data_IF_355137688265
#
_entry.id   IF_355137688265
#
_cell.length_a   1.000
_cell.length_b   1.000
_cell.length_c   1.000
_cell.angle_alpha   90.00
_cell.angle_beta   90.00
_cell.angle_gamma   90.00
#
_symmetry.space_group_name_H-M   'P 1'
#
loop_
_entity.id
_entity.type
_entity.pdbx_description
1 polymer ?
#
# COMPACT_ATOMS: atom_id res chain seq x y z
N UNK A 1 -0.04 11.21 -18.44
CA UNK A 1 -0.77 11.53 -18.83
C UNK A 1 -1.96 11.22 -17.62
N UNK A 2 -3.09 12.07 -17.35
CA UNK A 2 -4.38 11.80 -16.62
C UNK A 2 -4.74 9.83 -17.15
N UNK A 3 -5.07 8.88 -16.18
CA UNK A 3 -5.75 7.85 -16.89
C UNK A 3 -7.49 7.98 -16.36
N UNK A 4 -7.77 8.05 -17.33
CA UNK A 4 -9.46 9.01 -17.96
C UNK A 4 -9.99 7.86 -18.61
N UNK A 5 -11.62 8.05 -19.38
CA UNK A 5 -12.24 7.63 -20.20
C UNK A 5 -11.61 7.87 -21.43
N UNK A 6 -11.10 9.01 -21.93
CA UNK A 6 -10.73 9.67 -22.84
C UNK A 6 -9.44 8.84 -23.39
N UNK A 7 -8.54 8.95 -22.65
CA UNK A 7 -7.65 8.47 -22.71
C UNK A 7 -7.41 7.14 -22.93
N UNK A 8 -8.31 6.25 -22.35
CA UNK A 8 -8.26 4.93 -22.31
C UNK A 8 -8.80 4.37 -23.84
N UNK A 9 -9.63 5.04 -24.25
CA UNK A 9 -10.24 5.14 -25.40
C UNK A 9 -9.11 5.32 -26.64
N UNK A 10 -8.61 6.48 -26.62
CA UNK A 10 -7.44 7.01 -27.83
C UNK A 10 -6.61 6.01 -27.51
N UNK A 11 -6.19 5.96 -26.45
CA UNK A 11 -4.79 4.05 -26.61
C UNK A 11 -5.43 2.98 -26.80
N UNK A 12 -6.74 2.96 -26.78
CA UNK A 12 -6.96 1.47 -27.51
C UNK A 12 -7.30 1.47 -28.95
N UNK A 13 -8.02 2.29 -29.26
CA UNK A 13 -8.35 2.92 -30.56
C UNK A 13 -6.90 3.03 -31.57
N UNK A 14 -5.54 3.33 -30.46
CA UNK A 14 -4.11 3.22 -31.31
C UNK A 14 -3.40 2.17 -31.64
N UNK A 15 -3.75 1.01 -30.39
CA UNK A 15 -3.62 -0.18 -30.75
C UNK A 15 -4.79 -0.88 -31.55
N UNK A 16 -5.50 -0.79 -32.13
CA UNK A 16 -6.61 -1.28 -32.80
C UNK A 16 -7.29 -2.12 -32.18
N UNK A 17 -7.39 -2.15 -31.13
CA UNK A 17 -7.93 -3.30 -30.03
C UNK A 17 -9.76 -2.65 -28.97
N UNK A 18 -9.66 -1.55 -29.55
CA UNK A 18 -11.41 -1.27 -29.36
C UNK A 18 -12.23 -1.83 -29.37
N UNK A 19 -12.30 -1.80 -30.60
CA UNK A 19 -13.60 -3.14 -31.25
C UNK A 19 -13.67 -4.58 -30.29
N UNK A 20 -12.64 -4.89 -29.93
CA UNK A 20 -12.47 -5.86 -29.64
C UNK A 20 -12.96 -6.50 -28.04
N UNK A 21 -12.53 -5.38 -27.25
CA UNK A 21 -12.83 -4.82 -25.57
C UNK A 21 -14.59 -4.72 -25.74
N UNK A 22 -15.38 -4.14 -27.00
CA UNK A 22 -16.50 -4.01 -27.09
C UNK A 22 -17.08 -2.29 -27.38
N UNK A 23 -15.95 -1.50 -27.31
CA UNK A 23 -15.64 -0.54 -28.23
C UNK A 23 -16.44 0.73 -26.90
N UNK A 24 -16.32 2.09 -27.55
CA UNK A 24 -16.66 2.95 -26.09
C UNK A 24 -17.86 2.31 -24.99
N UNK A 25 -18.67 2.08 -25.61
CA UNK A 25 -20.00 1.49 -24.75
C UNK A 25 -20.22 0.78 -23.86
N UNK A 26 -19.13 -0.13 -23.88
CA UNK A 26 -18.55 -1.54 -22.73
C UNK A 26 -17.80 -0.61 -21.59
N UNK A 27 -16.85 -0.24 -22.72
CA UNK A 27 -15.92 0.91 -21.34
C UNK A 27 -17.14 1.85 -20.20
N UNK A 28 -17.78 2.71 -20.81
CA UNK A 28 -18.97 3.59 -20.04
C UNK A 28 -19.83 2.69 -19.25
N UNK A 29 -20.32 0.85 -19.46
CA UNK A 29 -20.80 -0.24 -18.83
C UNK A 29 -20.35 -0.60 -17.42
N UNK A 30 -18.83 -0.60 -17.76
CA UNK A 30 -17.89 -0.44 -16.75
C UNK A 30 -17.59 0.60 -15.56
N UNK A 31 -17.31 1.64 -15.87
CA UNK A 31 -17.81 2.81 -15.29
C UNK A 31 -19.28 2.96 -14.32
N UNK A 32 -19.90 2.74 -15.03
CA UNK A 32 -21.70 2.62 -14.15
C UNK A 32 -22.09 1.39 -13.36
N UNK A 33 -21.16 0.47 -13.70
CA UNK A 33 -20.83 -0.96 -12.78
C UNK A 33 -20.28 -0.91 -11.75
N UNK A 34 -19.61 -0.20 -11.47
CA UNK A 34 -18.71 -0.14 -10.11
C UNK A 34 -19.68 0.66 -8.86
N UNK A 35 -19.94 -0.03 -8.02
CA UNK A 35 -20.99 1.09 -7.35
C UNK A 35 -20.09 2.37 -6.19
N UNK A 36 -18.61 1.56 -6.01
CA UNK A 36 -17.68 2.93 -5.27
C UNK A 36 -16.23 2.70 -5.53
N UNK A 37 -15.61 3.22 -5.88
CA UNK A 37 -14.31 2.91 -6.23
C UNK A 37 -13.36 3.05 -4.43
N UNK A 38 -13.80 3.30 -3.97
CA UNK A 38 -13.38 3.30 -2.63
C UNK A 38 -13.41 1.91 -1.99
N UNK A 39 -13.93 0.74 -2.22
CA UNK A 39 -13.97 -0.50 -2.30
C UNK A 39 -13.11 -1.06 -3.32
N UNK A 40 -12.20 -0.54 -4.08
CA UNK A 40 -11.53 -1.43 -5.12
C UNK A 40 -10.62 -2.44 -4.87
N UNK A 41 -10.00 -2.23 -3.73
CA UNK A 41 -8.86 -3.46 -2.92
C UNK A 41 -9.96 -4.49 -2.95
N UNK A 42 -11.04 -4.54 -2.38
CA UNK A 42 -12.25 -5.48 -2.02
C UNK A 42 -12.32 -6.04 -3.29
N UNK A 43 -12.72 -5.25 -4.30
CA UNK A 43 -12.88 -6.07 -5.25
C UNK A 43 -12.01 -6.60 -6.34
N UNK A 44 -10.69 -6.36 -6.08
CA UNK A 44 -9.06 -7.17 -6.60
C UNK A 44 -9.06 -8.21 -5.67
N UNK A 45 -9.18 -8.21 -4.65
CA UNK A 45 -9.63 -9.51 -3.81
C UNK A 45 -10.35 -10.85 -3.94
N UNK A 46 -11.48 -10.31 -4.40
CA UNK A 46 -12.27 -11.36 -4.89
C UNK A 46 -11.88 -11.63 -6.31
N UNK A 47 -11.48 -10.94 -7.30
CA UNK A 47 -11.06 -11.51 -8.41
C UNK A 47 -9.64 -12.40 -8.41
N UNK A 48 -8.68 -12.23 -7.96
CA UNK A 48 -7.55 -12.70 -7.27
C UNK A 48 -7.82 -13.83 -6.71
N UNK A 49 -8.44 -13.91 -5.76
CA UNK A 49 -8.63 -15.26 -4.69
C UNK A 49 -9.66 -16.38 -5.93
N UNK A 50 -10.53 -15.95 -6.92
CA UNK A 50 -10.97 -16.71 -7.79
C UNK A 50 -10.55 -17.06 -9.24
N UNK A 51 -9.39 -16.05 -9.24
CA UNK A 51 -7.84 -16.83 -10.33
C UNK A 51 -7.12 -17.66 -9.83
N UNK A 52 -6.94 -17.76 -8.46
CA UNK A 52 -6.16 -18.31 -7.61
C UNK A 52 -6.83 -19.70 -7.69
N UNK A 53 -8.16 -20.00 -7.26
CA UNK A 53 -8.77 -21.09 -7.01
C UNK A 53 -8.98 -22.20 -8.94
N UNK A 54 -8.89 -21.39 -9.44
CA UNK A 54 -9.15 -21.93 -11.58
C UNK A 54 -7.58 -22.40 -11.42
N UNK A 55 -6.34 -21.43 -10.98
CA UNK A 55 -5.10 -21.74 -11.70
C UNK A 55 -4.66 -23.30 -10.39
N UNK A 56 -5.66 -23.34 -9.39
CA UNK A 56 -5.63 -24.69 -8.66
C UNK A 56 -6.19 -25.58 -8.96
N UNK A 57 -7.50 -25.64 -9.87
CA UNK A 57 -8.23 -26.57 -10.36
C UNK A 57 -7.33 -27.24 -11.51
N UNK A 58 -6.73 -25.61 -12.43
CA UNK A 58 -5.44 -26.48 -13.67
C UNK A 58 -4.68 -26.93 -13.27
N UNK A 59 -3.72 -26.81 -11.97
CA UNK A 59 -2.59 -27.45 -11.63
C UNK A 59 -3.30 -28.89 -10.78
N UNK A 60 -4.23 -29.08 -10.46
CA UNK A 60 -4.64 -30.30 -9.89
C UNK A 60 -4.76 -31.34 -11.20
N UNK A 61 -5.25 -30.33 -12.53
CA UNK A 61 -5.82 -31.47 -13.73
C UNK A 61 -4.74 -32.32 -14.38
N UNK A 62 -3.51 -31.16 -14.48
CA UNK A 62 -2.20 -31.35 -14.55
C UNK A 62 -1.41 -32.54 -14.17
N UNK A 63 -1.66 -32.58 -12.58
CA UNK A 63 -0.75 -34.02 -11.90
C UNK A 63 -1.49 -34.93 -11.86
N UNK A 64 -3.04 -34.61 -12.04
CA UNK A 64 -3.41 -35.59 -12.62
C UNK A 64 -3.41 -36.62 -13.56
N UNK A 65 -3.19 -35.99 -14.40
CA UNK A 65 -2.41 -36.36 -16.03
C UNK A 65 -1.48 -36.90 -15.96
N UNK A 66 -0.56 -36.42 -15.13
CA UNK A 66 0.88 -36.59 -14.65
C UNK A 66 0.87 -38.02 -13.70
N UNK A 67 -0.14 -38.30 -13.11
CA UNK A 67 -0.41 -39.50 -12.11
C UNK A 67 -0.99 -40.98 -13.16
N UNK A 68 -1.64 -40.71 -14.18
CA UNK A 68 -1.70 -41.53 -15.39
C UNK A 68 -0.57 -42.09 -16.02
N UNK A 69 0.52 -41.26 -16.38
CA UNK A 69 1.31 -41.87 -17.59
C UNK A 69 2.53 -42.27 -16.53
N UNK A 70 1.90 -44.11 -16.33
CA UNK A 70 3.11 -44.83 -16.10
C UNK A 70 4.55 -45.36 -16.65
N UNK A 71 4.98 -43.98 -17.44
CA UNK A 71 6.06 -44.21 -18.18
C UNK A 71 7.29 -43.61 -17.94
N UNK A 72 6.91 -42.20 -16.28
CA UNK A 72 7.71 -41.62 -15.87
C UNK A 72 8.17 -42.10 -14.74
N UNK A 73 9.47 -41.93 -14.33
CA UNK A 73 9.80 -42.25 -12.90
C UNK A 73 8.94 -41.68 -11.47
N UNK A 74 8.78 -42.48 -10.79
CA UNK A 74 7.75 -41.99 -9.32
C UNK A 74 8.35 -40.47 -9.03
N UNK A 75 9.41 -40.98 -8.67
CA UNK A 75 10.30 -39.66 -8.27
C UNK A 75 10.34 -38.01 -8.94
N UNK A 76 10.28 -37.97 -10.26
CA UNK A 76 10.26 -37.48 -11.22
C UNK A 76 8.57 -36.41 -11.28
N UNK A 77 7.55 -37.63 -11.12
CA UNK A 77 6.41 -37.33 -10.81
C UNK A 77 5.74 -36.58 -10.00
N UNK A 78 6.51 -36.49 -8.69
CA UNK A 78 6.44 -36.14 -7.40
C UNK A 78 6.61 -34.98 -6.96
N UNK A 79 8.29 -34.64 -8.39
CA UNK A 79 8.75 -33.63 -7.75
C UNK A 79 8.60 -32.73 -8.74
N UNK A 80 7.87 -32.55 -10.25
CA UNK A 80 6.79 -32.26 -11.14
C UNK A 80 5.89 -31.75 -10.29
N UNK A 81 4.99 -32.50 -9.65
CA UNK A 81 3.77 -31.91 -8.57
C UNK A 81 4.29 -31.23 -7.62
N UNK A 82 5.36 -31.24 -6.84
CA UNK A 82 5.18 -30.26 -6.40
C UNK A 82 5.70 -28.72 -6.86
N UNK A 83 6.43 -29.23 -7.93
CA UNK A 83 6.70 -27.40 -8.84
C UNK A 83 5.42 -27.18 -9.22
N UNK A 84 4.67 -27.63 -9.75
CA UNK A 84 3.40 -27.08 -9.99
C UNK A 84 2.30 -26.42 -8.75
N UNK A 85 2.17 -26.98 -8.19
CA UNK A 85 2.13 -26.49 -6.60
C UNK A 85 2.15 -25.30 -5.92
N UNK A 86 3.95 -24.87 -6.31
CA UNK A 86 4.62 -24.29 -5.44
C UNK A 86 4.21 -23.32 -6.48
N UNK A 87 4.10 -23.20 -7.80
CA UNK A 87 4.03 -21.93 -8.53
C UNK A 87 2.32 -21.58 -8.53
N UNK A 88 1.77 -22.00 -7.76
CA UNK A 88 0.07 -21.76 -7.52
C UNK A 88 0.36 -20.99 -6.59
N UNK A 89 0.94 -20.90 -5.40
CA UNK A 89 1.36 -20.32 -4.18
C UNK A 89 2.37 -19.05 -4.45
N UNK A 90 3.52 -18.95 -4.97
CA UNK A 90 3.92 -17.76 -5.21
C UNK A 90 4.02 -15.85 -5.52
N UNK A 91 3.17 -16.33 -5.56
CA UNK A 91 1.53 -15.42 -6.43
C UNK A 91 1.59 -14.47 -4.99
N UNK A 92 1.62 -14.54 -3.97
CA UNK A 92 1.26 -14.07 -2.34
C UNK A 92 2.63 -13.67 -1.73
N UNK A 93 3.77 -14.15 -1.68
CA UNK A 93 4.91 -14.39 -1.26
C UNK A 93 5.65 -12.70 -1.24
N UNK A 94 5.86 -12.24 -2.69
CA UNK A 94 6.41 -11.17 -2.91
C UNK A 94 6.56 -10.05 -2.24
N UNK A 95 4.94 -9.26 -1.70
CA UNK A 95 4.97 -8.50 -0.72
C UNK A 95 5.70 -7.91 0.65
N UNK A 96 5.94 -8.78 1.45
CA UNK A 96 6.36 -8.60 2.75
C UNK A 96 7.69 -8.59 2.76
N UNK A 97 8.71 -8.89 2.13
CA UNK A 97 10.71 -9.07 2.43
C UNK A 97 10.83 -8.01 1.58
N UNK A 98 11.86 -7.25 2.48
CA UNK A 98 12.56 -6.22 2.19
C UNK A 98 14.04 -6.72 2.93
N UNK A 99 15.04 -7.07 1.63
CA UNK A 99 16.78 -7.25 2.72
C UNK A 99 17.06 -6.13 3.46
N UNK A 100 17.49 -6.52 4.34
CA UNK A 100 18.15 -6.13 5.94
C UNK A 100 18.95 -4.55 5.40
N UNK A 101 20.07 -5.20 4.36
CA UNK A 101 20.69 -4.39 3.62
C UNK A 101 20.28 -2.98 3.26
N UNK A 102 18.94 -3.50 2.58
CA UNK A 102 18.54 -1.96 2.01
C UNK A 102 18.13 -0.69 3.10
N UNK A 103 17.25 -1.35 4.08
CA UNK A 103 16.73 -1.05 5.63
C UNK A 103 18.00 0.00 6.38
N UNK A 104 19.13 -1.01 6.27
CA UNK A 104 20.69 -0.28 7.06
C UNK A 104 21.21 0.43 6.19
N UNK A 105 21.44 1.06 5.46
CA UNK A 105 22.02 2.04 5.00
C UNK A 105 21.08 3.49 5.28
N UNK A 106 19.88 3.40 5.14
CA UNK A 106 18.58 4.25 5.93
C UNK A 106 18.70 5.01 6.99
N UNK A 107 18.94 3.85 7.76
CA UNK A 107 19.18 4.12 9.20
C UNK A 107 20.56 4.50 9.65
N UNK A 108 21.82 4.03 8.94
CA UNK A 108 23.07 4.94 8.92
C UNK A 108 22.69 6.09 8.29
N UNK A 109 22.53 6.63 7.37
CA UNK A 109 22.59 8.07 7.15
C UNK A 109 21.50 9.00 8.01
N UNK A 110 20.50 7.87 8.56
CA UNK A 110 19.78 8.87 9.35
C UNK A 110 20.42 9.61 10.92
N UNK A 111 21.26 8.32 11.23
CA UNK A 111 22.07 8.24 12.40
C UNK A 111 23.13 9.12 12.23
N UNK A 112 23.64 9.57 10.70
CA UNK A 112 24.82 10.23 10.36
C UNK A 112 24.36 12.03 10.46
N UNK A 113 22.49 12.17 9.95
CA UNK A 113 22.43 13.72 10.19
C UNK A 113 22.08 14.13 11.34
N UNK A 114 21.68 12.97 12.68
CA UNK A 114 21.24 13.36 13.73
C UNK A 114 22.84 13.82 14.64
N UNK A 115 23.76 13.11 14.27
CA UNK A 115 24.95 13.13 14.87
C UNK A 115 25.35 14.97 14.61
N UNK A 116 25.23 15.04 13.28
CA UNK A 116 26.08 16.35 12.81
C UNK A 116 25.04 17.62 12.69
N UNK A 117 23.90 17.47 12.86
CA UNK A 117 22.76 18.38 13.52
C UNK A 117 22.07 18.54 14.73
N UNK A 118 23.46 18.43 16.04
CA UNK A 118 22.47 17.74 17.34
C UNK A 118 21.71 19.37 18.11
N UNK A 119 21.78 20.39 16.94
CA UNK A 119 20.80 21.27 17.73
C UNK A 119 19.35 21.37 16.84
N UNK A 120 19.64 20.94 15.78
CA UNK A 120 18.18 20.81 14.85
C UNK A 120 17.43 19.45 15.10
N UNK A 121 15.83 20.11 15.78
CA UNK A 121 15.12 19.49 16.09
C UNK A 121 14.47 18.39 14.38
N UNK A 122 14.81 17.27 14.30
CA UNK A 122 13.96 16.45 12.90
C UNK A 122 12.99 16.89 12.44
N UNK A 123 11.97 16.42 13.44
CA UNK A 123 10.40 16.65 13.56
C UNK A 123 10.15 17.87 13.97
N UNK A 124 8.64 18.25 13.22
CA UNK A 124 7.85 19.15 13.55
C UNK A 124 8.17 19.48 14.88
N UNK A 125 8.40 20.65 15.51
CA UNK A 125 8.30 21.07 16.73
C UNK A 125 6.99 21.75 17.37
N UNK A 126 6.73 21.44 18.64
CA UNK A 126 5.21 21.92 19.48
C UNK A 126 4.90 23.14 19.39
N UNK A 127 7.39 23.52 19.93
CA UNK A 127 6.64 25.45 20.34
C UNK A 127 6.66 25.18 21.50
N UNK A 128 6.52 23.76 22.39
CA UNK A 128 6.77 24.41 23.92
C UNK A 128 8.08 23.34 23.95
N UNK A 129 9.03 24.35 24.47
CA UNK A 129 10.53 24.10 24.56
C UNK A 129 10.60 22.66 25.30
N UNK A 130 9.90 22.38 26.74
CA UNK A 130 10.37 21.17 27.48
C UNK A 130 9.88 19.67 26.58
N UNK A 131 8.63 19.90 25.89
CA UNK A 131 8.10 19.05 25.52
C UNK A 131 8.75 19.00 24.04
N UNK A 132 9.48 19.42 23.34
CA UNK A 132 10.54 19.35 21.90
C UNK A 132 11.77 18.54 22.55
N UNK A 133 12.00 19.22 23.86
CA UNK A 133 13.42 18.14 24.06
C UNK A 133 13.19 17.27 24.44
N UNK A 134 11.92 16.35 24.88
CA UNK A 134 11.62 15.38 25.33
C UNK A 134 11.69 14.20 23.97
N UNK A 135 10.52 15.29 23.35
CA UNK A 135 10.21 14.32 21.92
C UNK A 135 11.02 14.57 21.07
N UNK A 136 11.92 15.78 21.00
CA UNK A 136 12.89 15.79 19.16
C UNK A 136 11.97 16.76 18.42
N UNK A 137 10.78 17.19 18.64
CA UNK A 137 9.49 17.47 17.96
C UNK A 137 8.69 16.03 17.28
N UNK A 138 7.30 16.53 16.86
CA UNK A 138 6.70 15.32 16.26
C UNK A 138 7.59 14.58 14.99
N UNK A 139 8.00 13.72 15.20
CA UNK A 139 8.87 12.74 13.90
C UNK A 139 7.59 12.41 12.62
N UNK A 140 7.97 12.36 11.32
CA UNK A 140 7.42 11.75 10.28
C UNK A 140 6.79 10.32 10.54
N UNK A 141 5.70 9.78 10.48
CA UNK A 141 4.82 9.03 10.84
C UNK A 141 4.49 8.18 12.10
N UNK A 142 4.93 9.12 12.95
CA UNK A 142 4.22 8.69 14.73
C UNK A 142 2.92 8.97 14.05
N UNK A 143 1.98 8.33 15.60
CA UNK A 143 1.04 8.78 15.66
C UNK A 143 0.63 9.21 17.19
N UNK A 144 0.77 10.27 17.13
CA UNK A 144 0.97 10.70 18.44
C UNK A 144 -0.73 11.06 19.37
N UNK A 145 -1.40 10.43 20.43
CA UNK A 145 -2.32 10.33 20.87
C UNK A 145 -2.25 11.48 22.42
N UNK A 146 -2.97 12.21 22.08
CA UNK A 146 -3.38 13.37 23.11
C UNK A 146 -4.35 12.82 23.90
N UNK A 147 -4.59 12.62 24.76
CA UNK A 147 -5.92 11.71 25.87
C UNK A 147 -6.01 13.11 27.27
N UNK A 148 -7.16 13.30 27.38
CA UNK A 148 -7.59 14.05 28.33
C UNK A 148 -8.59 14.40 28.78
N UNK A 149 -9.17 14.89 30.05
CA UNK A 149 -10.21 14.32 30.66
C UNK A 149 -11.40 15.85 30.16
N UNK A 150 -12.67 15.23 30.15
CA UNK A 150 -13.19 17.00 29.89
C UNK A 150 -13.05 18.04 30.34
N UNK A 151 -13.01 19.19 29.81
CA UNK A 151 -12.47 20.39 30.54
C UNK A 151 -10.98 20.72 30.66
N UNK A 152 -10.20 19.66 30.57
CA UNK A 152 -8.94 19.90 31.09
C UNK A 152 -8.01 20.69 29.80
N UNK A 153 -8.18 20.95 28.59
CA UNK A 153 -8.15 22.01 27.87
C UNK A 153 -7.17 20.91 26.41
N UNK A 154 -7.24 19.76 26.40
CA UNK A 154 -7.07 19.04 25.24
C UNK A 154 -7.01 20.07 23.85
N UNK A 155 -8.27 20.25 23.53
CA UNK A 155 -8.60 21.15 22.37
C UNK A 155 -7.79 22.22 22.25
N UNK A 156 -7.56 23.21 23.43
CA UNK A 156 -6.77 24.31 23.48
C UNK A 156 -5.01 23.94 23.18
N UNK A 157 -4.48 22.39 24.09
CA UNK A 157 -3.06 22.29 23.45
C UNK A 157 -2.65 21.44 22.01
N UNK A 158 -4.05 21.11 21.52
CA UNK A 158 -3.55 20.93 20.32
C UNK A 158 -3.43 21.67 19.31
N UNK A 159 -4.67 22.96 19.23
CA UNK A 159 -4.54 23.96 18.57
C UNK A 159 -3.18 24.74 18.52
N UNK A 160 -3.06 24.64 20.02
CA UNK A 160 -1.55 25.19 20.09
C UNK A 160 -0.38 24.97 19.93
N UNK A 161 -0.14 23.58 19.67
CA UNK A 161 0.82 22.84 18.88
C UNK A 161 0.65 23.30 17.49
N UNK A 162 -0.57 23.24 16.72
CA UNK A 162 -0.64 23.37 15.35
C UNK A 162 -0.08 24.55 14.82
N UNK A 163 -1.21 25.67 15.56
CA UNK A 163 -0.47 27.19 15.62
C UNK A 163 1.00 27.56 15.35
N UNK A 164 1.62 26.68 16.55
CA UNK A 164 3.21 26.82 16.64
C UNK A 164 3.93 26.33 15.51
N UNK A 165 3.18 25.21 14.62
CA UNK A 165 3.86 24.40 13.78
C UNK A 165 3.64 24.93 12.47
N UNK A 166 2.49 25.61 12.51
CA UNK A 166 2.16 26.89 11.08
C UNK A 166 2.85 27.77 10.89
N UNK A 167 3.26 28.70 12.13
CA UNK A 167 3.45 30.35 12.54
C UNK A 167 4.82 30.11 12.70
N UNK A 168 5.78 29.45 13.12
CA UNK A 168 7.13 29.54 14.17
C UNK A 168 8.09 28.24 13.02
N UNK A 169 7.12 27.47 12.56
CA UNK A 169 8.10 26.61 11.85
C UNK A 169 7.28 26.20 9.83
N UNK A 170 6.99 27.40 9.46
CA UNK A 170 6.11 27.03 8.33
C UNK A 170 5.71 26.00 7.68
N UNK A 171 5.06 24.74 8.99
CA UNK A 171 4.55 24.16 8.71
C UNK A 171 3.34 24.19 8.08
N UNK A 172 2.85 22.82 6.78
CA UNK A 172 1.23 22.73 6.36
C UNK A 172 0.65 21.94 7.88
N UNK A 173 -0.34 22.32 8.16
CA UNK A 173 -1.14 21.52 9.17
C UNK A 173 -2.46 21.55 9.00
N UNK A 174 -3.40 20.32 8.98
CA UNK A 174 -4.49 20.47 8.52
C UNK A 174 -5.37 19.68 9.37
N UNK A 175 -6.26 20.50 10.49
CA UNK A 175 -6.77 20.12 11.21
C UNK A 175 -8.04 19.80 11.42
N UNK A 176 -8.75 18.32 11.69
CA UNK A 176 -9.92 17.84 11.74
C UNK A 176 -10.70 17.61 13.07
N UNK A 177 -11.78 18.80 13.71
CA UNK A 177 -12.70 18.92 14.79
C UNK A 177 -14.31 18.08 14.42
N UNK A 178 -14.32 16.89 15.17
CA UNK A 178 -15.83 16.64 15.59
C UNK A 178 -16.76 16.97 16.62
N UNK A 179 -15.86 17.58 16.91
CA UNK A 179 -16.65 18.16 18.66
C UNK A 179 -17.15 19.85 18.51
N UNK A 180 -16.21 20.63 17.34
CA UNK A 180 -16.70 22.22 17.17
C UNK A 180 -16.90 21.90 15.92
#
# INVERSE_FOLDING_TARGET
>A
EPLDFVTLVDELERQEQLEEVGGPAYLSELINSTPSAIYVDHYARIVERTAVLRRLISAAGTIAELAYDESQELEMVVDKAEQIIFGVTESRIHRDLTPIRLVMKEVVDRIDFLSQNRDTLMGVPTGFAFLDKMLGGFQKSDLVILAARPGMGKTSLAISVAQNAARSYDARVAVFSLEM
#
